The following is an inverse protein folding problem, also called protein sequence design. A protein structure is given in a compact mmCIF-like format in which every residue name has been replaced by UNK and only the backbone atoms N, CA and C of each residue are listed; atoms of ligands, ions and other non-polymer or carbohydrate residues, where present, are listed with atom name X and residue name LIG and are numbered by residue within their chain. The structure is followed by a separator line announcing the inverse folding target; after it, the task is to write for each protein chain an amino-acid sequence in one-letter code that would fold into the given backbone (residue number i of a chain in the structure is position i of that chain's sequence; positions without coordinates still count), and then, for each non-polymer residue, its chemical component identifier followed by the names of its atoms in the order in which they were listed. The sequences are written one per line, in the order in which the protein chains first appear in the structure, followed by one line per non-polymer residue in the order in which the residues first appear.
data_IF_448059191462
#
_entry.id   IF_448059191462
#
_cell.length_a   1.000
_cell.length_b   1.000
_cell.length_c   1.000
_cell.angle_alpha   90.00
_cell.angle_beta   90.00
_cell.angle_gamma   90.00
#
_symmetry.space_group_name_H-M   'P 1'
#
loop_
_entity.id
_entity.type
_entity.pdbx_description
1 polymer ?
#
# COMPACT_ATOMS: atom_id res chain seq x y z
N UNK A 1 -6.55 -4.63 -2.01
CA UNK A 1 -7.40 -6.15 -1.69
C UNK A 1 -8.33 -6.21 -1.66
N UNK A 2 -9.39 -5.50 -2.46
CA UNK A 2 -10.63 -4.35 -2.40
C UNK A 2 -11.81 -5.35 -2.79
N UNK A 3 -11.42 -6.33 -3.80
CA UNK A 3 -12.05 -6.82 -4.92
C UNK A 3 -12.80 -8.10 -4.19
N UNK A 4 -13.47 -8.21 -3.32
CA UNK A 4 -14.31 -9.38 -3.16
C UNK A 4 -15.97 -9.11 -2.23
N UNK A 5 -15.71 -7.88 -2.29
CA UNK A 5 -17.71 -7.64 -1.69
C UNK A 5 -18.54 -7.63 -3.01
N UNK A 6 -18.30 -8.12 -4.28
CA UNK A 6 -19.22 -8.57 -5.37
C UNK A 6 -19.56 -9.80 -5.30
N UNK A 7 -19.03 -10.60 -4.72
CA UNK A 7 -19.23 -12.22 -4.56
C UNK A 7 -19.48 -12.62 -3.47
N UNK A 8 -20.57 -11.73 -2.61
CA UNK A 8 -21.09 -12.36 -1.90
C UNK A 8 -22.38 -11.30 -1.98
N UNK A 9 -23.55 -11.91 -3.19
CA UNK A 9 -24.42 -11.54 -3.37
C UNK A 9 -25.32 -12.20 -2.30
N UNK A 10 -25.66 -10.96 -1.52
CA UNK A 10 -26.85 -11.12 -0.32
C UNK A 10 -27.64 -12.44 0.08
N UNK A 11 -27.60 -13.09 1.22
CA UNK A 11 -28.40 -14.25 0.83
C UNK A 11 -29.70 -14.47 0.59
N UNK A 12 -30.30 -13.43 1.41
CA UNK A 12 -31.86 -12.95 0.87
C UNK A 12 -32.06 -13.05 -0.66
N UNK A 13 -31.08 -12.17 -1.19
CA UNK A 13 -31.07 -11.89 -3.00
C UNK A 13 -31.48 -13.17 -3.93
N UNK A 14 -30.39 -13.91 -3.40
CA UNK A 14 -30.50 -15.75 -3.71
C UNK A 14 -31.45 -16.05 -3.38
N UNK A 15 -31.77 -16.12 -2.67
CA UNK A 15 -33.32 -16.80 -2.08
C UNK A 15 -34.47 -16.52 -3.00
N UNK A 16 -34.45 -15.30 -3.33
CA UNK A 16 -35.75 -15.16 -3.97
C UNK A 16 -35.76 -15.17 -5.35
N UNK A 17 -34.36 -14.86 -6.14
CA UNK A 17 -33.89 -15.51 -7.06
C UNK A 17 -34.62 -17.12 -7.37
N UNK A 18 -34.01 -17.76 -6.14
CA UNK A 18 -34.08 -19.68 -6.94
C UNK A 18 -35.78 -19.42 -6.12
N UNK A 19 -36.16 -19.12 -5.47
CA UNK A 19 -37.61 -19.09 -5.11
C UNK A 19 -38.45 -19.08 -7.31
N UNK A 20 -38.53 -17.63 -7.35
CA UNK A 20 -38.50 -17.30 -8.37
C UNK A 20 -38.23 -18.16 -9.66
N UNK A 21 -37.09 -18.93 -9.80
CA UNK A 21 -37.02 -20.08 -10.88
C UNK A 21 -37.42 -21.68 -10.41
N UNK A 22 -37.75 -21.54 -9.11
CA UNK A 22 -38.59 -22.95 -8.83
C UNK A 22 -39.88 -22.68 -9.74
N UNK A 23 -40.41 -21.45 -9.41
CA UNK A 23 -42.12 -21.22 -9.78
C UNK A 23 -42.37 -20.75 -11.81
N UNK A 24 -41.03 -20.73 -11.81
CA UNK A 24 -41.04 -20.74 -13.58
C UNK A 24 -41.11 -22.28 -14.27
N UNK A 25 -40.29 -23.13 -13.15
CA UNK A 25 -40.15 -24.48 -14.03
C UNK A 25 -41.34 -25.32 -13.30
N UNK A 26 -42.07 -24.72 -12.35
CA UNK A 26 -43.75 -25.43 -12.27
C UNK A 26 -44.84 -24.86 -12.81
N UNK A 27 -44.72 -23.96 -13.91
CA UNK A 27 -45.22 -23.24 -14.84
C UNK A 27 -45.31 -23.87 -16.08
N UNK A 28 -46.03 -25.19 -16.58
CA UNK A 28 -46.07 -26.27 -17.74
C UNK A 28 -47.38 -25.31 -18.75
N UNK A 29 -47.04 -25.15 -19.92
CA UNK A 29 -47.72 -24.56 -20.74
C UNK A 29 -48.98 -25.33 -21.46
N UNK A 30 -49.94 -25.75 -20.32
CA UNK A 30 -51.02 -26.48 -21.03
C UNK A 30 -51.79 -25.66 -21.92
N UNK A 31 -51.60 -25.27 -22.58
CA UNK A 31 -53.02 -24.37 -23.64
C UNK A 31 -53.72 -26.03 -24.54
N UNK A 32 -54.87 -26.39 -23.71
CA UNK A 32 -56.20 -27.05 -24.52
C UNK A 32 -56.95 -25.97 -25.35
N UNK A 33 -57.01 -26.48 -26.97
CA UNK A 33 -57.48 -25.93 -27.86
C UNK A 33 -58.26 -27.25 -28.53
N UNK A 34 -59.70 -26.93 -28.97
CA UNK A 34 -60.42 -27.84 -28.82
C UNK A 34 -61.41 -27.29 -30.45
N UNK A 35 -61.34 -28.69 -31.33
CA UNK A 35 -62.34 -29.78 -31.89
C UNK A 35 -62.41 -30.62 -32.92
N UNK A 36 -63.68 -31.42 -33.15
CA UNK A 36 -63.68 -32.72 -34.16
C UNK A 36 -63.95 -33.59 -33.83
N UNK A 37 -65.50 -33.86 -33.96
CA UNK A 37 -66.26 -34.81 -34.80
C UNK A 37 -66.10 -35.98 -34.70
N UNK A 38 -66.74 -37.07 -34.26
CA UNK A 38 -67.26 -38.40 -34.26
C UNK A 38 -67.36 -38.82 -35.66
N UNK A 39 -66.73 -40.57 -36.18
CA UNK A 39 -68.07 -41.22 -35.46
C UNK A 39 -66.76 -43.24 -35.86
N UNK A 40 -67.04 -43.68 -34.88
CA UNK A 40 -67.09 -45.31 -34.90
C UNK A 40 -66.15 -46.37 -35.69
N UNK A 41 -65.31 -46.89 -34.74
CA UNK A 41 -65.64 -49.03 -35.20
C UNK A 41 -64.42 -49.29 -34.59
N UNK A 42 -64.99 -50.57 -33.73
CA UNK A 42 -64.20 -51.53 -33.54
C UNK A 42 -63.28 -51.90 -32.41
N UNK A 43 -63.10 -52.81 -31.81
CA UNK A 43 -61.91 -53.10 -30.28
C UNK A 43 -61.05 -53.30 -31.13
N UNK A 44 -59.35 -52.62 -30.41
CA UNK A 44 -58.82 -53.78 -29.95
C UNK A 44 -58.49 -53.72 -28.91
N UNK A 45 -57.89 -54.97 -28.02
CA UNK A 45 -57.46 -54.96 -26.50
C UNK A 45 -56.17 -54.31 -26.41
N UNK A 46 -56.55 -53.14 -25.58
CA UNK A 46 -55.49 -52.03 -24.63
C UNK A 46 -54.97 -52.17 -23.33
N UNK A 47 -54.41 -53.31 -23.00
CA UNK A 47 -53.94 -53.37 -21.48
C UNK A 47 -54.17 -52.17 -21.00
N UNK A 48 -54.57 -51.93 -20.13
CA UNK A 48 -54.63 -50.19 -19.36
C UNK A 48 -52.77 -50.61 -18.20
N UNK A 49 -52.26 -49.93 -19.00
CA UNK A 49 -51.08 -49.69 -18.02
C UNK A 49 -51.26 -49.23 -16.96
N UNK A 50 -51.18 -49.39 -15.53
CA UNK A 50 -51.71 -48.64 -14.32
C UNK A 50 -50.78 -47.75 -14.43
N UNK A 51 -51.22 -46.58 -14.41
CA UNK A 51 -50.54 -45.22 -14.55
C UNK A 51 -49.58 -44.97 -13.05
N UNK A 52 -48.03 -45.80 -12.88
CA UNK A 52 -47.73 -46.06 -11.49
C UNK A 52 -47.93 -44.85 -10.87
N UNK A 53 -48.21 -44.20 -9.66
CA UNK A 53 -48.10 -43.23 -8.87
C UNK A 53 -46.35 -42.84 -8.56
N UNK A 54 -46.10 -41.58 -9.16
CA UNK A 54 -44.05 -41.55 -8.66
C UNK A 54 -45.09 -40.94 -7.71
N UNK A 55 -44.18 -41.94 -6.70
CA UNK A 55 -44.20 -41.41 -5.35
C UNK A 55 -43.01 -40.12 -5.16
N UNK A 56 -43.54 -38.92 -5.35
CA UNK A 56 -42.15 -38.17 -4.55
C UNK A 56 -41.26 -38.31 -3.68
N UNK A 57 -41.03 -39.61 -3.45
CA UNK A 57 -39.47 -39.67 -2.70
C UNK A 57 -38.80 -38.55 -2.31
N UNK A 58 -38.50 -37.85 -3.61
CA UNK A 58 -37.45 -36.54 -3.20
C UNK A 58 -38.16 -35.70 -2.24
N UNK A 59 -39.73 -34.94 -2.69
CA UNK A 59 -40.10 -34.52 -1.18
C UNK A 59 -39.97 -35.01 0.05
N UNK A 60 -40.20 -36.14 0.12
CA UNK A 60 -39.99 -37.04 1.25
C UNK A 60 -38.31 -37.09 2.35
N UNK A 61 -37.34 -36.98 1.06
CA UNK A 61 -35.74 -37.00 1.42
C UNK A 61 -35.85 -35.15 2.07
N UNK A 62 -36.16 -34.49 1.01
CA UNK A 62 -35.98 -33.21 1.11
C UNK A 62 -36.59 -32.55 2.88
N UNK A 63 -37.68 -32.85 3.12
CA UNK A 63 -38.52 -32.86 3.82
C UNK A 63 -37.62 -33.05 5.65
N UNK A 64 -37.33 -34.56 5.39
CA UNK A 64 -36.25 -35.34 6.43
C UNK A 64 -35.02 -34.90 6.52
N UNK A 65 -34.55 -34.29 5.23
CA UNK A 65 -32.81 -33.32 5.51
C UNK A 65 -33.02 -32.42 5.76
N UNK A 66 -34.32 -31.35 5.70
CA UNK A 66 -34.23 -30.00 6.63
C UNK A 66 -35.04 -30.22 8.08
N UNK A 67 -35.67 -31.28 8.51
CA UNK A 67 -35.95 -31.82 10.21
C UNK A 67 -34.64 -32.14 10.32
N UNK A 68 -33.59 -32.91 9.50
CA UNK A 68 -32.05 -33.44 10.64
C UNK A 68 -31.45 -32.00 10.04
N UNK A 69 -31.68 -31.58 9.31
CA UNK A 69 -30.57 -29.49 9.47
C UNK A 69 -31.64 -29.11 10.87
N UNK A 70 -32.50 -29.37 11.18
CA UNK A 70 -32.94 -28.40 12.16
C UNK A 70 -32.48 -29.05 13.66
N UNK A 71 -33.01 -30.17 13.64
CA UNK A 71 -32.37 -31.40 14.87
C UNK A 71 -30.80 -30.45 15.06
N UNK A 72 -30.23 -30.95 14.08
CA UNK A 72 -28.98 -30.56 14.05
C UNK A 72 -28.16 -29.13 14.45
N UNK A 73 -29.03 -27.82 14.08
CA UNK A 73 -29.15 -26.87 14.54
C UNK A 73 -29.55 -26.42 16.19
N UNK A 74 -30.68 -26.98 16.07
CA UNK A 74 -30.79 -27.51 17.91
C UNK A 74 -30.19 -28.04 18.46
N UNK A 75 -29.49 -29.29 18.40
CA UNK A 75 -28.43 -29.24 18.78
C UNK A 75 -26.83 -28.42 19.34
N UNK A 76 -26.34 -27.99 18.21
CA UNK A 76 -25.56 -26.83 18.25
C UNK A 76 -25.60 -25.71 18.77
N UNK A 77 -27.29 -25.07 19.15
CA UNK A 77 -26.87 -24.21 19.70
C UNK A 77 -27.36 -24.42 21.62
N UNK A 78 -28.11 -25.99 21.64
CA UNK A 78 -27.95 -26.26 23.00
C UNK A 78 -26.42 -26.70 23.32
N UNK A 79 -25.82 -26.87 22.51
CA UNK A 79 -24.11 -27.25 22.71
C UNK A 79 -23.02 -25.83 23.27
N UNK A 80 -23.95 -24.46 22.48
CA UNK A 80 -23.81 -23.14 22.49
C UNK A 80 -24.12 -22.80 23.75
N UNK A 81 -25.15 -23.02 24.26
CA UNK A 81 -25.68 -22.58 25.83
C UNK A 81 -25.29 -23.12 26.80
N UNK A 82 -24.76 -24.63 26.88
CA UNK A 82 -24.37 -25.54 27.68
C UNK A 82 -22.69 -25.22 28.27
N UNK A 83 -22.11 -24.81 26.74
CA UNK A 83 -20.86 -25.09 26.94
C UNK A 83 -20.19 -23.22 26.57
N UNK A 84 -20.22 -22.38 27.35
CA UNK A 84 -19.69 -20.93 27.12
C UNK A 84 -18.21 -20.89 26.86
N UNK A 85 -17.45 -22.00 27.21
CA UNK A 85 -16.21 -21.75 27.08
C UNK A 85 -15.73 -22.06 25.55
N UNK A 86 -17.01 -22.17 24.83
CA UNK A 86 -16.60 -22.27 23.10
C UNK A 86 -17.03 -21.31 22.30
N UNK A 87 -17.13 -20.24 22.92
CA UNK A 87 -16.70 -18.76 22.30
C UNK A 87 -15.24 -18.88 22.62
N UNK A 88 -14.56 -18.45 21.82
CA UNK A 88 -13.17 -18.64 21.57
C UNK A 88 -12.81 -17.71 22.34
N UNK A 89 -12.43 -18.24 23.51
CA UNK A 89 -11.80 -18.00 24.81
C UNK A 89 -11.11 -17.00 25.04
N UNK A 90 -11.49 -15.52 25.29
CA UNK A 90 -10.87 -14.27 25.19
C UNK A 90 -9.28 -14.03 24.96
N UNK A 91 -8.81 -14.95 25.49
CA UNK A 91 -7.08 -15.36 25.48
C UNK A 91 -6.48 -15.36 24.36
N UNK A 92 -7.61 -16.38 24.09
CA UNK A 92 -6.79 -16.99 22.49
C UNK A 92 -7.04 -15.94 21.16
N UNK A 93 -8.23 -15.20 21.76
CA UNK A 93 -8.54 -13.42 20.37
C UNK A 93 -7.29 -12.80 20.66
N UNK A 94 -7.35 -12.51 22.30
CA UNK A 94 -5.79 -11.29 22.60
C UNK A 94 -5.02 -12.28 22.52
N UNK A 95 -4.35 -13.39 22.04
CA UNK A 95 -3.20 -13.86 22.02
C UNK A 95 -2.75 -13.98 20.22
N UNK A 96 -3.76 -14.05 19.57
CA UNK A 96 -3.99 -14.01 17.94
C UNK A 96 -3.77 -12.58 17.57
N UNK A 97 -4.14 -11.81 18.51
CA UNK A 97 -4.11 -10.34 17.88
C UNK A 97 -2.19 -10.04 18.49
N UNK A 98 -1.92 -10.05 19.35
CA UNK A 98 -0.81 -10.13 19.98
C UNK A 98 0.64 -10.71 18.94
N UNK A 99 -0.21 -11.97 18.86
CA UNK A 99 0.97 -12.18 17.45
C UNK A 99 0.87 -11.63 16.47
N UNK A 100 0.16 -10.77 15.86
CA UNK A 100 0.05 -10.05 14.55
C UNK A 100 0.46 -8.52 14.98
N UNK A 101 0.08 -8.05 15.78
CA UNK A 101 1.38 -7.17 16.25
C UNK A 101 3.00 -7.54 16.45
N UNK A 102 2.88 -8.37 17.06
CA UNK A 102 4.43 -8.82 17.14
C UNK A 102 4.86 -9.42 15.95
N UNK A 103 4.56 -9.65 15.01
CA UNK A 103 4.86 -10.28 13.86
C UNK A 103 4.58 -8.55 12.57
N UNK A 104 3.82 -7.69 13.03
CA UNK A 104 4.16 -6.08 12.22
C UNK A 104 5.30 -5.67 12.55
N UNK A 105 5.70 -5.59 14.18
CA UNK A 105 6.50 -4.88 14.80
C UNK A 105 8.23 -5.56 14.60
N UNK A 106 8.14 -6.84 14.04
CA UNK A 106 9.15 -7.42 13.70
C UNK A 106 9.68 -6.94 11.91
N UNK A 107 8.52 -7.45 11.25
CA UNK A 107 8.69 -6.28 9.93
C UNK A 107 8.98 -4.94 9.99
N UNK A 108 8.56 -4.17 10.67
CA UNK A 108 9.01 -2.85 11.02
C UNK A 108 10.19 -2.64 11.49
N UNK A 109 10.49 -3.47 12.74
CA UNK A 109 12.07 -3.68 13.10
C UNK A 109 12.85 -3.82 12.26
N UNK A 110 12.79 -5.05 11.13
CA UNK A 110 13.34 -5.75 10.03
C UNK A 110 13.43 -4.42 9.00
N UNK A 111 12.58 -3.55 8.69
CA UNK A 111 12.63 -2.26 7.94
C UNK A 111 13.78 -1.48 8.26
N UNK A 112 13.52 -1.50 9.66
CA UNK A 112 14.41 0.17 10.51
C UNK A 112 15.93 -0.45 10.21
N UNK A 113 16.35 -1.82 10.43
CA UNK A 113 17.56 -2.41 10.19
C UNK A 113 17.59 -2.00 8.93
N UNK A 114 17.33 -2.20 7.64
CA UNK A 114 17.52 -1.83 6.55
C UNK A 114 17.80 -0.82 5.99
N UNK A 115 17.02 0.09 6.97
CA UNK A 115 17.66 1.99 6.41
C UNK A 115 18.47 2.13 7.52
N UNK A 116 18.66 2.02 8.16
CA UNK A 116 20.19 2.20 9.26
C UNK A 116 21.38 1.69 8.61
N UNK A 117 21.34 0.24 7.97
CA UNK A 117 22.44 -0.61 7.16
C UNK A 117 22.96 0.50 5.83
N UNK A 118 21.39 0.97 5.04
CA UNK A 118 21.75 1.58 4.09
C UNK A 118 22.85 3.28 4.68
N UNK A 119 22.02 3.93 5.81
CA UNK A 119 22.92 4.98 6.02
C UNK A 119 23.89 4.63 6.45
N UNK A 120 24.47 3.73 6.60
CA UNK A 120 25.65 3.65 7.22
C UNK A 120 26.45 3.45 6.22
N UNK A 121 26.26 2.60 5.29
CA UNK A 121 27.16 2.47 3.53
C UNK A 121 26.88 3.54 3.42
N UNK A 122 26.53 4.55 3.63
CA UNK A 122 26.32 6.14 2.98
C UNK A 122 27.16 6.72 3.83
N UNK A 123 27.33 6.87 5.16
CA UNK A 123 28.18 7.35 5.80
C UNK A 123 30.01 6.46 5.67
N UNK A 124 30.07 5.58 5.24
CA UNK A 124 31.19 4.84 5.01
C UNK A 124 31.40 5.32 3.90
N UNK A 125 30.82 5.71 3.21
CA UNK A 125 30.96 6.56 2.05
C UNK A 125 31.90 7.83 1.91
N UNK A 126 30.81 8.78 2.45
CA UNK A 126 30.88 9.96 2.96
C UNK A 126 32.79 10.30 3.74
N UNK A 127 32.29 9.33 4.77
CA UNK A 127 34.03 9.01 5.29
C UNK A 127 35.36 9.04 4.70
N UNK A 128 34.99 8.06 3.68
CA UNK A 128 35.89 7.57 2.66
C UNK A 128 36.39 8.78 1.53
N UNK A 129 35.27 9.69 1.40
CA UNK A 129 35.79 10.98 0.27
C UNK A 129 35.96 11.84 1.34
N UNK A 130 36.05 11.81 2.48
CA UNK A 130 36.30 13.12 3.46
C UNK A 130 38.32 12.70 3.78
N UNK A 131 38.36 11.02 4.31
CA UNK A 131 39.64 10.75 4.15
C UNK A 131 40.92 10.82 3.55
N UNK A 132 40.16 10.95 2.09
CA UNK A 132 40.94 11.11 0.89
C UNK A 132 40.76 12.49 0.71
N UNK A 133 42.57 12.67 1.32
CA UNK A 133 42.99 13.94 1.28
C UNK A 133 42.36 14.51 -0.06
N UNK A 134 41.84 15.73 -0.41
CA UNK A 134 40.94 16.34 -1.07
C UNK A 134 42.44 16.48 -2.00
N UNK A 135 42.49 15.92 -3.43
CA UNK A 135 43.58 16.52 -4.34
C UNK A 135 42.69 17.87 -5.07
N UNK A 136 42.71 18.92 -3.93
CA UNK A 136 42.57 20.33 -4.67
C UNK A 136 43.91 20.61 -5.09
N UNK A 137 43.61 20.10 -6.12
CA UNK A 137 45.14 20.24 -7.11
C UNK A 137 45.25 21.78 -6.77
N UNK A 138 46.54 22.02 -6.19
CA UNK A 138 47.34 23.06 -6.20
C UNK A 138 47.81 23.54 -7.44
N UNK A 139 47.21 23.23 -8.26
CA UNK A 139 47.04 24.35 -9.87
C UNK A 139 46.52 25.66 -9.44
N UNK A 140 46.22 26.47 -8.20
CA UNK A 140 45.60 27.37 -7.36
C UNK A 140 47.32 27.91 -6.89
N UNK A 141 48.54 27.06 -7.07
CA UNK A 141 50.01 27.56 -6.85
C UNK A 141 50.06 28.93 -7.66
N UNK A 142 49.88 29.73 -6.64
CA UNK A 142 50.40 31.25 -6.21
C UNK A 142 51.36 31.88 -7.51
N UNK A 143 51.10 31.44 -9.20
CA UNK A 143 51.68 32.43 -10.22
C UNK A 143 50.90 33.64 -9.98
N UNK A 144 49.52 33.30 -10.00
CA UNK A 144 48.46 34.45 -9.72
C UNK A 144 47.84 34.97 -8.85
N UNK A 145 48.70 34.96 -7.98
CA UNK A 145 48.79 35.92 -6.45
C UNK A 145 49.55 37.03 -6.52
N UNK A 146 50.77 36.41 -7.17
CA UNK A 146 52.38 37.12 -6.82
C UNK A 146 51.97 38.43 -7.42
N UNK A 147 51.26 38.89 -8.18
CA UNK A 147 50.42 40.31 -8.83
C UNK A 147 51.61 40.95 -9.42
N UNK A 148 52.45 39.44 -10.07
CA UNK A 148 53.69 40.53 -10.93
C UNK A 148 52.79 41.02 -12.05
N UNK A 149 53.55 42.75 -12.17
CA UNK A 149 53.10 43.20 -12.99
C UNK A 149 54.48 43.54 -14.18
N UNK A 150 54.07 43.31 -15.62
CA UNK A 150 54.65 43.52 -16.35
C UNK A 150 55.71 44.93 -16.22
N UNK A 151 57.25 44.12 -17.34
CA UNK A 151 57.94 45.61 -17.46
C UNK A 151 57.31 46.40 -18.38
N UNK A 152 56.30 46.10 -19.31
CA UNK A 152 55.87 46.48 -20.28
C UNK A 152 54.48 47.60 -20.31
N UNK A 153 55.07 48.86 -20.00
CA UNK A 153 54.15 50.05 -19.63
C UNK A 153 52.23 49.31 -20.15
N UNK A 154 51.73 49.15 -21.38
CA UNK A 154 51.12 49.20 -21.87
C UNK A 154 50.00 47.82 -21.00
N UNK A 155 50.98 46.58 -20.87
CA UNK A 155 50.37 45.41 -20.23
C UNK A 155 50.42 45.82 -18.84
N UNK A 156 51.44 46.35 -18.46
CA UNK A 156 51.19 46.87 -16.93
C UNK A 156 50.10 47.21 -16.32
N UNK A 157 49.28 48.42 -17.29
CA UNK A 157 48.57 49.41 -16.72
C UNK A 157 47.31 48.23 -16.70
N UNK A 158 46.83 47.21 -18.27
CA UNK A 158 45.89 46.39 -17.87
C UNK A 158 45.69 45.83 -17.06
N UNK A 159 46.83 44.97 -16.85
CA UNK A 159 47.04 44.17 -15.28
C UNK A 159 46.95 45.00 -13.87
N UNK A 160 47.11 46.33 -13.58
CA UNK A 160 46.38 46.96 -12.78
C UNK A 160 45.07 47.56 -12.85
N UNK A 161 44.75 47.33 -13.93
CA UNK A 161 42.97 47.06 -13.82
C UNK A 161 42.16 46.13 -13.90
N UNK A 162 42.80 44.70 -14.33
CA UNK A 162 42.40 43.67 -14.22
C UNK A 162 42.26 42.77 -12.63
N UNK A 163 43.62 43.48 -11.92
CA UNK A 163 43.68 43.60 -10.40
C UNK A 163 42.52 44.40 -9.28
N UNK A 164 42.13 45.38 -10.21
CA UNK A 164 41.61 45.95 -9.41
C UNK A 164 40.06 45.95 -9.89
N UNK A 165 39.79 45.53 -11.01
CA UNK A 165 38.24 44.95 -11.29
C UNK A 165 37.95 44.04 -10.83
N UNK A 166 38.88 42.75 -10.14
CA UNK A 166 38.61 41.14 -9.72
C UNK A 166 38.36 41.89 -8.13
N UNK A 167 39.23 42.49 -7.39
CA UNK A 167 39.27 42.93 -6.06
C UNK A 167 37.81 43.74 -5.71
N UNK A 168 37.35 44.44 -6.89
CA UNK A 168 35.99 44.94 -6.56
C UNK A 168 34.94 43.88 -6.63
N UNK A 169 34.99 42.93 -7.43
CA UNK A 169 34.23 41.78 -7.50
C UNK A 169 34.03 41.01 -5.85
N UNK A 170 35.21 40.93 -5.37
CA UNK A 170 35.21 40.37 -4.18
C UNK A 170 34.48 41.13 -2.84
N UNK A 171 35.23 42.29 -3.19
CA UNK A 171 34.41 43.12 -2.37
C UNK A 171 33.04 43.02 -1.76
N UNK A 172 31.89 42.95 -2.44
CA UNK A 172 30.79 42.56 -2.14
C UNK A 172 30.82 41.44 -1.52
N UNK A 173 31.29 40.30 -1.18
CA UNK A 173 31.19 38.92 -0.86
C UNK A 173 32.33 39.00 0.76
N UNK A 174 33.03 39.95 0.41
CA UNK A 174 33.76 40.62 1.49
C UNK A 174 33.03 41.14 2.64
N UNK A 175 32.06 42.59 2.16
CA UNK A 175 31.08 42.90 2.92
C UNK A 175 29.76 41.94 3.54
N UNK A 176 29.45 41.09 2.67
CA UNK A 176 28.47 40.14 3.27
C UNK A 176 29.21 39.13 4.27
N UNK A 177 30.19 39.11 4.03
CA UNK A 177 31.07 37.76 5.13
C UNK A 177 31.38 38.43 7.18
N UNK A 178 31.95 39.74 6.70
CA UNK A 178 31.90 41.08 7.74
C UNK A 178 30.47 41.44 8.39
N UNK A 179 29.47 41.23 7.94
CA UNK A 179 28.35 41.77 8.10
C UNK A 179 27.82 43.23 8.22
N UNK A 180 28.95 44.16 7.42
CA UNK A 180 28.72 45.03 7.05
C UNK A 180 27.73 45.35 5.91
N UNK A 181 26.93 44.98 5.07
CA UNK A 181 26.13 45.32 4.22
C UNK A 181 24.59 45.74 4.77
N UNK A 182 23.93 46.63 4.42
CA UNK A 182 22.97 47.92 4.87
C UNK A 182 23.30 47.74 6.04
N UNK A 183 24.37 48.77 6.82
CA UNK A 183 24.99 49.08 8.32
C UNK A 183 24.81 50.43 7.60
N UNK A 184 23.86 50.72 8.27
CA UNK A 184 24.08 52.33 8.56
C UNK A 184 24.86 53.18 9.32
N UNK A 185 25.07 52.77 10.77
CA UNK A 185 25.54 53.08 11.62
C UNK A 185 26.98 52.49 11.85
N UNK A 186 28.17 54.01 12.48
CA UNK A 186 29.79 53.27 12.39
C UNK A 186 29.95 52.14 13.20
N UNK A 187 30.09 50.96 12.64
CA UNK A 187 30.12 49.78 13.42
C UNK A 187 32.23 49.60 13.43
N UNK A 188 32.80 49.39 14.50
CA UNK A 188 33.85 49.15 14.96
C UNK A 188 33.92 47.61 15.20
N UNK A 189 34.50 46.73 14.80
CA UNK A 189 34.61 45.61 14.91
C UNK A 189 36.53 45.42 15.45
N UNK A 190 37.25 45.00 16.78
CA UNK A 190 38.28 44.89 17.14
C UNK A 190 38.94 43.40 17.17
N UNK A 191 39.54 42.55 15.97
CA UNK A 191 39.62 41.29 16.49
C UNK A 191 40.77 41.51 16.95
N UNK A 192 41.35 40.98 18.44
CA UNK A 192 42.89 40.64 18.93
C UNK A 192 43.36 39.44 18.18
N UNK A 193 44.16 39.64 17.44
CA UNK A 193 45.09 38.58 16.80
C UNK A 193 45.53 37.88 17.90
N UNK A 194 45.64 37.16 18.14
CA UNK A 194 45.87 35.94 19.87
C UNK A 194 46.95 35.40 18.54
N UNK A 195 48.40 36.06 18.83
CA UNK A 195 49.73 34.81 17.92
C UNK A 195 49.33 33.91 18.82
N UNK A 196 49.37 32.72 18.27
CA UNK A 196 49.50 31.40 19.21
C UNK A 196 50.61 31.26 18.93
N UNK A 197 52.10 31.20 19.70
CA UNK A 197 53.33 31.00 19.79
C UNK A 197 53.31 29.41 19.61
N UNK A 198 54.27 28.88 18.73
CA UNK A 198 54.22 27.33 18.36
C UNK A 198 55.30 26.74 19.70
#
# INVERSE_FOLDING_TARGET
MEDLQFLIATDEELQDDLVHVCNLLDSDPSTDDHHGTKPSTEAPTVRRRKRRVRVDNYKMEVTMLRAQVDTLKAQLDHLKLTNPTMDMSAWKLAARRERMEAMRCQVENNELRAAVDERESLLEHMKRLLNKKPRWNSSWDEEWSSYKLAAQTSLRVAAIHAIADRQFRRQNGAFIAAGLVDVTDDVIQVDSITLLNK
#
